data_IF_561460791299
#
_entry.id   IF_561460791299
#
_cell.length_a   1.000
_cell.length_b   1.000
_cell.length_c   1.000
_cell.angle_alpha   90.00
_cell.angle_beta   90.00
_cell.angle_gamma   90.00
#
_symmetry.space_group_name_H-M   'P 1'
#
loop_
_entity.id
_entity.type
_entity.pdbx_description
1 polymer ?
#
# COMPACT_ATOMS: atom_id res chain seq x y z
N UNK A 1 7.72 31.11 -22.14
CA UNK A 1 7.68 29.56 -22.17
C UNK A 1 6.93 29.11 -20.74
N UNK A 2 5.72 29.14 -21.21
CA UNK A 2 4.58 28.25 -20.63
C UNK A 2 4.74 27.10 -20.23
N UNK A 3 5.17 26.25 -19.04
CA UNK A 3 5.31 25.23 -18.87
C UNK A 3 3.03 24.96 -18.14
N UNK A 4 2.60 24.95 -18.77
CA UNK A 4 1.65 24.08 -18.58
C UNK A 4 2.06 22.81 -17.99
N UNK A 5 2.01 22.97 -16.59
CA UNK A 5 1.98 21.57 -15.64
C UNK A 5 0.59 21.08 -16.64
N UNK A 6 0.26 19.51 -16.80
CA UNK A 6 -0.99 18.71 -17.30
C UNK A 6 -1.61 19.01 -15.82
N UNK A 7 -2.64 19.47 -15.18
CA UNK A 7 -3.49 19.35 -14.64
C UNK A 7 -4.65 18.37 -14.84
N UNK A 8 -4.37 17.74 -15.84
CA UNK A 8 -5.13 16.96 -16.52
C UNK A 8 -4.65 15.30 -16.74
N UNK A 9 -3.73 15.20 -16.56
CA UNK A 9 -3.22 13.51 -16.52
C UNK A 9 -3.70 12.84 -15.47
N UNK A 10 -4.97 12.89 -15.07
CA UNK A 10 -5.62 11.72 -14.53
C UNK A 10 -5.02 10.25 -14.32
N UNK A 11 -4.47 9.66 -13.66
CA UNK A 11 -4.57 8.03 -13.62
C UNK A 11 -5.81 7.29 -13.53
N UNK A 12 -6.18 6.41 -14.71
CA UNK A 12 -7.40 6.28 -14.70
C UNK A 12 -8.09 5.57 -13.64
N UNK A 13 -6.83 5.05 -12.77
CA UNK A 13 -7.45 4.00 -11.25
C UNK A 13 -7.29 5.82 -10.10
N UNK A 14 -6.95 6.43 -10.37
CA UNK A 14 -6.95 7.72 -9.70
C UNK A 14 -8.77 8.12 -9.98
N UNK A 15 -9.40 7.82 -8.13
CA UNK A 15 -10.96 8.32 -8.82
C UNK A 15 -10.86 9.53 -8.91
N UNK A 16 -12.32 9.82 -9.47
CA UNK A 16 -11.90 11.19 -11.18
C UNK A 16 -12.02 12.79 -9.99
N UNK A 17 -12.18 12.52 -8.84
CA UNK A 17 -12.45 13.57 -7.47
C UNK A 17 -12.39 14.09 -6.51
N UNK A 18 -10.95 13.28 -6.38
CA UNK A 18 -9.94 13.51 -4.99
C UNK A 18 -9.17 14.33 -5.45
N UNK A 19 -8.71 15.34 -4.93
CA UNK A 19 -7.90 16.50 -5.00
C UNK A 19 -6.53 15.39 -4.87
N UNK A 20 -5.66 15.37 -5.86
CA UNK A 20 -4.25 15.01 -5.92
C UNK A 20 -3.18 15.67 -4.80
N UNK A 21 -2.67 15.40 -4.21
CA UNK A 21 -1.58 16.31 -3.25
C UNK A 21 -0.93 16.65 -4.34
N UNK A 22 0.31 17.29 -3.32
CA UNK A 22 1.24 17.72 -3.96
C UNK A 22 2.31 16.37 -3.81
N UNK A 23 2.21 15.60 -3.48
CA UNK A 23 2.99 13.70 -3.45
C UNK A 23 2.36 12.96 -4.04
N UNK A 24 1.33 12.88 -4.87
CA UNK A 24 0.85 11.97 -5.73
C UNK A 24 -0.52 11.56 -5.90
N UNK A 25 -0.90 10.64 -6.80
CA UNK A 25 -2.01 10.19 -7.14
C UNK A 25 -2.25 8.77 -6.42
N UNK A 26 -3.68 8.84 -5.97
CA UNK A 26 -3.95 7.73 -4.95
C UNK A 26 -5.07 7.22 -5.59
N UNK A 27 -5.19 5.56 -5.36
CA UNK A 27 -5.83 4.93 -5.85
C UNK A 27 -7.53 4.83 -4.98
N UNK A 28 -8.54 4.46 -5.06
CA UNK A 28 -9.50 4.36 -3.94
C UNK A 28 -9.04 3.08 -2.96
N UNK A 29 -8.87 3.21 -1.70
CA UNK A 29 -8.67 2.00 -0.70
C UNK A 29 -9.06 0.93 -0.86
N UNK A 30 -8.25 0.14 -1.19
CA UNK A 30 -8.39 -1.70 -0.85
C UNK A 30 -8.85 -1.24 0.60
N UNK A 31 -9.67 -2.76 0.74
CA UNK A 31 -9.73 -2.32 2.70
C UNK A 31 -10.12 -4.20 2.60
N UNK A 32 -9.14 -4.40 3.96
CA UNK A 32 -9.52 -6.15 4.47
C UNK A 32 -9.53 -5.68 5.73
N UNK A 33 -11.02 -6.16 6.19
CA UNK A 33 -11.23 -6.03 8.02
C UNK A 33 -11.60 -6.82 8.13
N UNK A 34 -11.22 -7.12 9.51
CA UNK A 34 -11.84 -8.42 10.74
C UNK A 34 -11.83 -7.32 11.86
N UNK A 35 -13.89 -7.48 12.50
CA UNK A 35 -13.76 -6.85 13.26
C UNK A 35 -13.45 -6.88 14.30
N UNK A 36 -12.83 -5.92 15.83
CA UNK A 36 -12.35 -6.32 16.08
C UNK A 36 -10.62 -6.48 16.60
N UNK A 37 -10.25 -7.14 15.77
CA UNK A 37 -9.13 -8.00 15.42
C UNK A 37 -8.00 -7.24 14.58
N UNK A 38 -8.27 -6.83 13.33
CA UNK A 38 -7.24 -6.18 12.74
C UNK A 38 -8.07 -5.31 11.37
N UNK A 39 -7.33 -4.59 10.61
CA UNK A 39 -7.71 -3.82 9.92
C UNK A 39 -6.35 -3.80 8.79
N UNK A 40 -6.26 -3.84 7.17
CA UNK A 40 -5.27 -3.48 6.40
C UNK A 40 -5.98 -2.81 5.50
N UNK A 41 -5.29 -1.69 5.38
CA UNK A 41 -5.99 -0.79 4.07
C UNK A 41 -4.48 -1.00 2.83
N UNK A 42 -4.40 -0.91 1.70
CA UNK A 42 -3.73 -1.20 0.52
C UNK A 42 -4.85 0.02 -0.02
N UNK A 43 -3.53 1.08 -1.03
CA UNK A 43 -3.78 2.16 -1.70
C UNK A 43 -2.81 1.83 -3.08
N UNK A 44 -3.12 1.81 -4.34
CA UNK A 44 -2.11 2.27 -5.02
C UNK A 44 -2.18 3.64 -5.46
N UNK A 45 -0.10 4.44 -5.07
CA UNK A 45 0.40 5.45 -5.02
C UNK A 45 0.93 6.05 -6.27
N UNK A 46 1.23 6.74 -6.79
CA UNK A 46 1.74 7.11 -7.98
C UNK A 46 2.65 8.46 -7.38
N UNK A 47 4.37 8.56 -6.99
CA UNK A 47 5.03 9.79 -6.68
C UNK A 47 5.07 10.47 -7.98
N UNK A 48 5.38 11.58 -7.02
CA UNK A 48 5.96 12.91 -8.08
C UNK A 48 6.50 12.69 -8.96
N UNK A 49 7.69 11.70 -8.77
CA UNK A 49 8.54 11.15 -9.66
C UNK A 49 8.25 10.02 -10.82
N UNK A 50 6.68 10.25 -11.04
CA UNK A 50 5.98 9.11 -11.78
C UNK A 50 6.23 7.62 -11.45
N UNK A 51 6.86 7.20 -9.89
CA UNK A 51 6.58 5.97 -9.93
C UNK A 51 5.47 5.30 -9.32
N UNK A 52 4.89 4.05 -9.64
CA UNK A 52 3.88 3.28 -9.23
C UNK A 52 4.59 2.66 -7.69
N UNK A 53 3.78 2.63 -6.61
CA UNK A 53 3.84 2.16 -5.17
C UNK A 53 2.51 1.55 -4.80
N UNK A 54 2.84 0.43 -4.03
CA UNK A 54 1.66 -0.16 -2.93
C UNK A 54 1.83 0.28 -1.52
N UNK A 55 0.90 1.25 -1.15
CA UNK A 55 1.37 1.55 -0.02
C UNK A 55 -0.12 0.92 0.77
N UNK A 56 0.58 -0.08 2.09
CA UNK A 56 -0.01 -0.51 3.11
C UNK A 56 0.05 0.08 4.06
N UNK A 57 -1.01 -0.16 5.47
CA UNK A 57 -1.34 0.35 6.63
C UNK A 57 -1.90 -0.10 7.02
N UNK A 58 -1.67 -1.52 8.31
CA UNK A 58 -1.97 -2.45 8.52
C UNK A 58 -2.19 -2.00 10.28
N UNK A 59 -3.58 -2.44 11.31
CA UNK A 59 -3.48 -2.30 12.37
C UNK A 59 -3.71 -3.61 12.83
N UNK A 60 -3.56 -4.28 14.09
CA UNK A 60 -3.63 -5.61 14.33
C UNK A 60 -3.94 -5.29 16.10
N UNK A 61 -4.78 -5.71 16.93
CA UNK A 61 -5.04 -5.63 18.36
C UNK A 61 -4.56 -6.61 18.55
N UNK A 62 -3.42 -5.86 19.87
CA UNK A 62 -2.26 -7.13 20.59
C UNK A 62 -3.07 -7.97 21.92
N UNK A 63 -2.43 -8.94 22.42
CA UNK A 63 -2.99 -9.48 23.30
C UNK A 63 -2.94 -8.38 24.78
N UNK A 64 -3.47 -8.56 25.70
CA UNK A 64 -2.99 -7.60 27.23
C UNK A 64 -1.92 -7.71 27.57
N UNK A 65 -1.28 -9.32 27.65
CA UNK A 65 -0.38 -9.73 28.21
C UNK A 65 1.20 -9.77 27.56
N UNK A 66 2.19 -8.85 27.65
CA UNK A 66 3.45 -8.80 26.87
C UNK A 66 4.10 -9.64 26.08
N UNK A 67 4.50 -11.28 26.99
CA UNK A 67 4.92 -12.21 26.66
C UNK A 67 3.95 -12.55 25.11
N UNK A 68 2.57 -12.16 25.40
CA UNK A 68 1.87 -13.26 23.76
C UNK A 68 1.95 -11.53 23.01
N UNK A 69 1.60 -10.56 22.91
CA UNK A 69 1.71 -9.24 22.08
C UNK A 69 3.24 -9.54 21.26
N UNK A 70 4.44 -9.87 22.04
CA UNK A 70 5.58 -9.54 21.83
C UNK A 70 5.57 -10.98 20.63
N UNK A 71 4.94 -12.19 21.01
CA UNK A 71 5.37 -13.50 19.68
C UNK A 71 3.86 -13.36 18.82
N UNK A 72 3.14 -11.99 18.54
CA UNK A 72 2.22 -11.66 17.95
C UNK A 72 3.31 -10.50 17.25
N UNK A 73 3.88 -9.93 17.52
CA UNK A 73 4.63 -9.04 16.48
C UNK A 73 5.67 -9.74 15.76
N UNK A 74 6.69 -10.75 16.69
CA UNK A 74 7.55 -11.83 15.61
C UNK A 74 6.43 -12.03 14.56
N UNK A 75 5.23 -12.74 14.70
CA UNK A 75 4.75 -13.79 13.93
C UNK A 75 3.97 -12.73 12.82
N UNK A 76 4.07 -11.31 13.00
CA UNK A 76 3.24 -10.47 12.44
C UNK A 76 4.66 -9.82 11.29
N UNK A 77 5.59 -9.52 11.83
CA UNK A 77 7.12 -9.17 11.24
C UNK A 77 7.40 -10.31 9.81
N UNK A 78 7.63 -11.75 10.58
CA UNK A 78 7.60 -12.54 9.38
C UNK A 78 6.45 -12.70 8.32
N UNK A 79 5.56 -12.78 8.63
CA UNK A 79 4.55 -12.67 7.64
C UNK A 79 4.50 -11.32 6.52
N UNK A 80 4.45 -10.07 7.00
CA UNK A 80 5.59 -9.16 6.91
C UNK A 80 6.55 -9.11 5.53
N UNK A 81 7.56 -9.84 6.23
CA UNK A 81 8.32 -10.33 5.15
C UNK A 81 8.58 -11.09 3.90
N UNK A 82 7.53 -12.05 4.03
CA UNK A 82 7.11 -13.03 3.42
C UNK A 82 6.19 -12.15 2.42
N UNK A 83 5.05 -11.40 2.87
CA UNK A 83 4.07 -10.90 1.51
C UNK A 83 5.57 -9.86 0.39
N UNK A 84 5.50 -9.35 1.26
CA UNK A 84 6.46 -7.73 0.62
C UNK A 84 7.78 -8.29 0.11
N UNK A 85 8.63 -9.99 0.29
CA UNK A 85 9.27 -11.04 -0.81
C UNK A 85 8.65 -10.90 -1.79
N UNK A 86 7.35 -12.05 -1.64
CA UNK A 86 6.48 -12.15 -2.63
C UNK A 86 5.63 -11.36 -3.34
N UNK A 87 5.17 -10.01 -3.18
CA UNK A 87 4.93 -8.90 -4.29
C UNK A 87 5.87 -8.55 -4.88
N UNK A 88 7.29 -8.12 -4.14
CA UNK A 88 8.47 -7.37 -4.82
C UNK A 88 8.61 -8.56 -5.98
N UNK A 89 8.64 -9.46 -5.65
CA UNK A 89 9.30 -10.65 -7.08
C UNK A 89 8.04 -10.76 -7.85
N UNK A 90 6.42 -10.77 -7.55
CA UNK A 90 5.67 -10.69 -8.99
C UNK A 90 6.03 -9.36 -9.58
N UNK A 91 6.62 -8.13 -9.29
CA UNK A 91 6.97 -7.24 -9.99
C UNK A 91 8.00 -7.75 -11.38
N UNK A 92 8.43 -9.25 -11.21
CA UNK A 92 9.90 -9.16 -12.33
C UNK A 92 8.67 -10.38 -12.74
N UNK A 93 8.01 -10.70 -13.87
CA UNK A 93 7.91 -11.77 -14.65
C UNK A 93 9.29 -12.67 -14.55
N UNK A 94 9.51 -13.38 -14.14
CA UNK A 94 10.79 -14.24 -14.71
C UNK A 94 10.67 -14.83 -16.10
N UNK A 95 11.50 -14.74 -17.05
CA UNK A 95 11.27 -15.23 -18.26
C UNK A 95 11.12 -16.23 -18.24
N UNK A 96 10.79 -17.16 -19.22
CA UNK A 96 9.91 -18.14 -19.50
C UNK A 96 11.45 -18.68 -20.59
N UNK A 97 12.45 -19.90 -19.81
CA UNK A 97 13.28 -19.94 -20.62
C UNK A 97 12.72 -21.39 -21.54
#
# INVERSE_FOLDING_TARGET
MNRRHPHGAHTDWCARDHRCGHDGHRSPSMIVDLPGQARAVLTRIRTGDGHDQAEIRIRVALADVDPAARRQLAVLLADLDDLITRAGRARYPRPAA
#
